data_IF_334867381807
#
_entry.id   IF_334867381807
#
_cell.length_a   1.000
_cell.length_b   1.000
_cell.length_c   1.000
_cell.angle_alpha   90.00
_cell.angle_beta   90.00
_cell.angle_gamma   90.00
#
_symmetry.space_group_name_H-M   'P 1'
#
loop_
_entity.id
_entity.type
_entity.pdbx_description
1 polymer ?
#
# COMPACT_ATOMS: atom_id res chain seq x y z
N UNK A 1 4.45 9.73 21.17
CA UNK A 1 4.98 8.33 20.23
C UNK A 1 3.96 7.65 19.56
N UNK A 2 3.63 8.12 18.62
CA UNK A 2 2.86 7.79 17.50
C UNK A 2 3.00 5.63 17.63
N UNK A 3 1.65 5.26 17.76
CA UNK A 3 1.89 3.93 17.34
C UNK A 3 1.09 3.50 16.25
N UNK A 4 0.60 4.01 15.57
CA UNK A 4 0.64 3.97 14.33
C UNK A 4 0.96 4.94 13.54
N UNK A 5 1.25 4.81 12.19
CA UNK A 5 1.99 5.41 10.86
C UNK A 5 1.64 4.98 9.77
N UNK A 6 0.78 5.64 8.59
CA UNK A 6 0.62 5.08 7.68
C UNK A 6 1.23 5.98 6.61
N UNK A 7 1.72 5.17 5.12
CA UNK A 7 2.34 6.10 3.60
C UNK A 7 1.26 5.24 2.88
N UNK A 8 0.95 6.21 1.54
CA UNK A 8 0.37 5.67 0.60
C UNK A 8 1.19 6.17 -0.75
N UNK A 9 1.56 5.14 -1.64
CA UNK A 9 1.77 5.83 -2.85
C UNK A 9 0.81 5.71 -3.92
N UNK A 10 0.13 6.56 -4.90
CA UNK A 10 -0.75 6.32 -5.75
C UNK A 10 -0.38 6.20 -7.39
N UNK A 11 -0.69 5.92 -7.99
CA UNK A 11 -0.57 5.93 -9.22
C UNK A 11 -1.30 6.80 -10.15
N UNK A 12 -0.90 7.38 -11.49
CA UNK A 12 -1.57 8.41 -12.16
C UNK A 12 -3.14 8.17 -11.91
N UNK A 13 -3.58 7.39 -11.74
CA UNK A 13 -5.26 7.41 -11.91
C UNK A 13 -5.79 7.19 -10.41
N UNK A 14 -4.84 7.78 -9.65
CA UNK A 14 -4.97 8.09 -8.13
C UNK A 14 -5.51 6.38 -7.12
N UNK A 15 -4.96 5.11 -8.02
CA UNK A 15 -4.76 3.95 -7.03
C UNK A 15 -3.88 3.90 -6.39
N UNK A 16 -4.23 2.77 -4.91
CA UNK A 16 -2.99 2.76 -4.26
C UNK A 16 -2.31 1.61 -4.69
N UNK A 17 -0.83 1.91 -4.54
CA UNK A 17 0.23 0.60 -5.52
C UNK A 17 0.86 0.18 -4.62
N UNK A 18 1.23 1.17 -3.23
CA UNK A 18 1.92 0.50 -1.97
C UNK A 18 1.61 1.31 -0.77
N UNK A 19 1.44 0.89 0.44
CA UNK A 19 0.94 0.87 1.47
C UNK A 19 2.11 0.41 2.54
N UNK A 20 2.40 1.13 3.38
CA UNK A 20 3.63 0.99 4.59
C UNK A 20 2.67 1.61 5.33
N UNK A 21 2.58 1.02 6.64
CA UNK A 21 2.26 0.50 7.88
C UNK A 21 2.88 0.71 8.91
N UNK A 22 3.50 1.51 9.71
CA UNK A 22 4.34 1.14 10.82
C UNK A 22 3.55 1.08 12.13
N UNK A 23 3.49 0.46 12.72
CA UNK A 23 3.10 -0.51 14.00
C UNK A 23 4.25 -0.62 15.08
N UNK A 24 3.37 0.37 16.11
CA UNK A 24 4.79 0.44 17.05
C UNK A 24 6.40 0.37 16.58
N UNK A 25 6.82 1.35 15.72
CA UNK A 25 7.91 1.19 14.98
C UNK A 25 8.34 0.39 14.11
N UNK A 26 7.40 -0.77 13.98
CA UNK A 26 7.42 -1.80 12.64
C UNK A 26 6.98 -1.62 11.44
N UNK A 27 7.69 -1.72 10.41
CA UNK A 27 6.76 -1.33 9.07
C UNK A 27 6.18 -2.81 8.36
N UNK A 28 5.16 -2.87 8.00
CA UNK A 28 4.51 -3.85 6.75
C UNK A 28 4.22 -3.10 5.49
N UNK A 29 4.74 -3.83 4.58
CA UNK A 29 4.74 -2.78 3.37
C UNK A 29 3.50 -3.82 2.14
N UNK A 30 2.95 -3.10 1.71
CA UNK A 30 1.80 -4.16 1.02
C UNK A 30 2.14 -3.71 -0.67
N UNK A 31 2.09 -3.95 -1.34
CA UNK A 31 2.23 -3.56 -3.35
C UNK A 31 0.73 -4.24 -3.71
N UNK A 32 0.20 -3.16 -4.75
CA UNK A 32 -1.11 -3.80 -5.42
C UNK A 32 -0.72 -3.13 -6.56
N UNK A 33 -1.14 -4.26 -7.65
CA UNK A 33 -1.07 -4.42 -9.12
C UNK A 33 -2.84 -4.32 -9.34
N UNK A 34 -3.27 -3.59 -10.29
CA UNK A 34 -4.23 -3.48 -11.70
C UNK A 34 -4.08 -4.36 -12.46
N UNK A 35 -5.05 -4.74 -13.05
CA UNK A 35 -5.70 -5.35 -14.22
C UNK A 35 -5.45 -4.26 -14.99
N UNK A 36 -6.12 -4.27 -16.43
CA UNK A 36 -6.38 -3.28 -17.37
C UNK A 36 -8.01 -2.92 -17.59
N UNK A 37 -8.60 -3.57 -16.57
CA UNK A 37 -10.16 -2.71 -16.37
C UNK A 37 -10.27 -2.02 -15.08
N UNK A 38 -8.98 -2.05 -14.50
CA UNK A 38 -8.65 -0.93 -13.42
C UNK A 38 -9.15 -2.12 -11.84
N UNK A 39 -9.43 -3.23 -11.78
CA UNK A 39 -9.51 -3.98 -11.05
C UNK A 39 -8.69 -4.40 -10.24
N UNK A 40 -8.33 -4.80 -9.18
CA UNK A 40 -7.40 -5.11 -7.94
C UNK A 40 -6.71 -6.60 -8.33
N UNK A 41 -6.17 -6.81 -9.34
CA UNK A 41 -5.20 -7.82 -9.59
C UNK A 41 -4.22 -8.56 -8.70
N UNK A 42 -3.38 -7.93 -8.13
CA UNK A 42 -2.36 -8.64 -6.93
C UNK A 42 -2.77 -8.05 -5.52
N UNK A 43 -2.27 -8.85 -4.58
CA UNK A 43 -1.94 -7.99 -3.48
C UNK A 43 -0.75 -8.85 -2.92
N UNK A 44 0.89 -8.34 -2.62
CA UNK A 44 1.70 -8.69 -2.28
C UNK A 44 1.82 -8.47 -0.69
N UNK A 45 2.21 -8.70 0.07
CA UNK A 45 3.12 -8.34 1.33
C UNK A 45 4.48 -8.81 1.59
N UNK A 46 5.23 -7.67 1.41
CA UNK A 46 6.70 -7.93 1.71
C UNK A 46 7.23 -7.98 3.02
#
# INVERSE_FOLDING_TARGET
>A
MSVFEMRLKHDRNGRIVEKTEIVAGRPVVWKYAYDKAGRLFEAHLD
#
